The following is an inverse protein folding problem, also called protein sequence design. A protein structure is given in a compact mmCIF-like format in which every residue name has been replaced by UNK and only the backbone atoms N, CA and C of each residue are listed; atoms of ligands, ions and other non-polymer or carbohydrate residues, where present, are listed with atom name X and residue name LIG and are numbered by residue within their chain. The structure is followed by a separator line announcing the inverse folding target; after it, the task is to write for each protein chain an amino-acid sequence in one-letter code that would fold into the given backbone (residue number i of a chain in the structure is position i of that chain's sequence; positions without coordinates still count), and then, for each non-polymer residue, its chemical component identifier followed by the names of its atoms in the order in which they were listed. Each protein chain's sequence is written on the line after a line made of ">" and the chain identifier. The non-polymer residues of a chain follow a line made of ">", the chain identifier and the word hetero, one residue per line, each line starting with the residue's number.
data_IF_294178987695
#
_entry.id   IF_294178987695
#
_cell.length_a   1.000
_cell.length_b   1.000
_cell.length_c   1.000
_cell.angle_alpha   90.00
_cell.angle_beta   90.00
_cell.angle_gamma   90.00
#
_symmetry.space_group_name_H-M   'P 1'
#
loop_
_entity.id
_entity.type
_entity.pdbx_description
1 polymer ?
#
# COMPACT_ATOMS: atom_id res chain seq x y z
N UNK A 1 -5.94 -14.10 -17.68
CA UNK A 1 -6.31 -12.43 -16.92
C UNK A 1 -7.65 -13.16 -15.82
N UNK A 2 -7.72 -12.24 -15.27
CA UNK A 2 -8.74 -12.66 -13.91
C UNK A 2 -9.60 -11.70 -13.69
N UNK A 3 -9.16 -10.67 -13.99
CA UNK A 3 -9.61 -9.10 -13.73
C UNK A 3 -9.49 -7.69 -14.30
N UNK A 4 -10.04 -7.40 -15.27
CA UNK A 4 -9.45 -5.90 -15.43
C UNK A 4 -10.06 -4.65 -14.75
N UNK A 5 -9.16 -4.01 -14.01
CA UNK A 5 -9.18 -2.55 -13.17
C UNK A 5 -9.27 -1.58 -14.47
N UNK A 6 -9.93 -0.55 -13.63
CA UNK A 6 -9.79 0.64 -14.75
C UNK A 6 -10.16 1.65 -13.66
N UNK A 7 -9.80 2.96 -14.48
CA UNK A 7 -9.63 4.05 -13.95
C UNK A 7 -10.00 5.24 -14.99
N UNK A 8 -10.31 6.17 -14.84
CA UNK A 8 -10.46 7.23 -15.24
C UNK A 8 -9.01 7.97 -15.25
N UNK A 9 -8.39 8.19 -16.59
CA UNK A 9 -6.59 8.62 -16.78
C UNK A 9 -6.20 9.26 -15.49
N UNK A 10 -5.02 8.78 -15.70
CA UNK A 10 -4.15 9.40 -14.44
C UNK A 10 -2.83 9.16 -14.75
N UNK A 11 -1.70 9.36 -13.98
CA UNK A 11 -0.31 9.33 -13.97
C UNK A 11 0.22 7.96 -14.43
N UNK A 12 -0.20 7.14 -13.50
CA UNK A 12 0.15 6.04 -13.83
C UNK A 12 -0.78 5.22 -15.02
N UNK A 13 -1.42 5.85 -15.30
CA UNK A 13 -2.36 5.69 -16.91
C UNK A 13 -3.75 4.76 -16.22
N UNK A 14 -4.88 4.14 -17.19
CA UNK A 14 -5.97 4.56 -16.84
C UNK A 14 -6.51 3.14 -16.61
N UNK A 15 -5.46 1.88 -16.46
CA UNK A 15 -6.10 0.62 -15.85
C UNK A 15 -4.61 -0.63 -16.50
N UNK A 16 -5.44 -2.02 -15.64
CA UNK A 16 -4.54 -2.75 -15.90
C UNK A 16 -5.18 -4.32 -16.01
N UNK A 17 -5.01 -5.02 -16.28
CA UNK A 17 -4.94 -6.44 -16.19
C UNK A 17 -4.82 -6.91 -14.95
N UNK A 18 -5.53 -7.74 -14.26
CA UNK A 18 -5.08 -8.44 -12.96
C UNK A 18 -4.73 -9.88 -13.51
N UNK A 19 -3.22 -10.44 -13.51
CA UNK A 19 -3.20 -11.83 -14.20
C UNK A 19 -2.71 -12.82 -12.69
N UNK A 20 -2.27 -13.95 -13.90
CA UNK A 20 -1.53 -15.02 -13.03
C UNK A 20 -0.65 -16.05 -13.84
N UNK A 21 0.44 -15.83 -13.11
CA UNK A 21 1.58 -16.67 -13.51
C UNK A 21 1.27 -18.08 -14.17
N UNK A 22 1.07 -18.73 -15.67
CA UNK A 22 0.70 -20.01 -15.75
C UNK A 22 1.92 -21.20 -14.94
N UNK A 23 2.95 -20.71 -15.33
CA UNK A 23 4.28 -21.13 -14.11
C UNK A 23 4.08 -21.39 -13.19
N UNK A 24 4.01 -20.36 -12.38
CA UNK A 24 4.61 -20.02 -11.07
C UNK A 24 3.29 -19.83 -9.96
N UNK A 25 2.19 -19.76 -10.73
CA UNK A 25 0.50 -19.11 -10.18
C UNK A 25 0.84 -17.46 -9.23
N UNK A 26 1.88 -16.49 -9.37
CA UNK A 26 2.25 -15.48 -8.70
C UNK A 26 1.44 -14.26 -9.91
N UNK A 27 0.52 -13.60 -9.03
CA UNK A 27 -0.62 -13.00 -9.15
C UNK A 27 0.28 -11.14 -9.56
N UNK A 28 -0.20 -10.70 -10.80
CA UNK A 28 0.43 -8.99 -11.20
C UNK A 28 -0.36 -8.71 -12.15
N UNK A 29 0.10 -7.21 -12.08
CA UNK A 29 -0.63 -5.79 -12.67
C UNK A 29 -0.01 -6.09 -14.08
N UNK A 30 -0.42 -6.77 -15.31
CA UNK A 30 -0.22 -6.63 -16.43
C UNK A 30 -0.59 -5.52 -17.45
N UNK A 31 -0.16 -4.58 -18.32
CA UNK A 31 -0.19 -3.07 -18.86
C UNK A 31 -0.35 -2.41 -18.18
N UNK A 32 0.96 -2.04 -17.38
CA UNK A 32 1.14 -0.95 -16.12
C UNK A 32 2.67 -0.43 -16.82
N UNK A 33 2.79 0.76 -16.45
CA UNK A 33 3.74 1.70 -16.58
C UNK A 33 5.18 0.89 -16.69
N UNK A 34 6.37 1.46 -16.86
CA UNK A 34 7.58 0.95 -16.78
C UNK A 34 8.42 1.39 -15.09
N UNK A 35 9.08 0.83 -14.68
CA UNK A 35 10.31 1.22 -13.94
C UNK A 35 10.08 2.55 -13.54
N UNK A 36 10.51 2.91 -14.31
CA UNK A 36 10.86 4.55 -14.37
C UNK A 36 10.12 5.72 -14.23
N UNK A 37 8.74 5.07 -15.30
CA UNK A 37 7.74 6.44 -14.65
C UNK A 37 7.18 5.91 -13.07
N UNK A 38 7.15 4.25 -12.69
CA UNK A 38 7.28 4.27 -11.39
C UNK A 38 7.77 5.00 -10.12
N UNK A 39 9.12 5.05 -10.42
CA UNK A 39 10.24 5.57 -9.38
C UNK A 39 10.20 7.32 -9.54
N UNK A 40 9.94 7.95 -10.64
CA UNK A 40 9.34 9.24 -11.20
C UNK A 40 7.98 9.70 -9.89
N UNK A 41 7.16 8.53 -10.40
CA UNK A 41 6.19 8.95 -9.68
C UNK A 41 5.93 8.82 -8.05
N UNK A 42 7.36 7.95 -7.54
CA UNK A 42 7.01 7.79 -6.01
C UNK A 42 8.22 8.91 -5.90
N UNK A 43 9.25 9.23 -6.14
CA UNK A 43 9.75 10.69 -5.82
C UNK A 43 9.08 12.33 -5.54
N UNK A 44 8.11 12.05 -6.72
CA UNK A 44 7.43 13.30 -6.83
C UNK A 44 6.32 13.33 -5.86
N UNK A 45 5.66 12.23 -5.55
CA UNK A 45 4.07 12.27 -5.42
C UNK A 45 4.06 11.35 -3.84
N UNK A 46 4.78 10.89 -3.28
CA UNK A 46 4.44 10.19 -1.86
C UNK A 46 3.42 11.03 -1.07
N UNK A 47 2.53 9.87 -0.68
CA UNK A 47 1.55 10.34 0.10
C UNK A 47 1.93 10.73 1.65
N UNK A 48 2.97 9.64 2.02
CA UNK A 48 3.28 9.67 3.41
C UNK A 48 3.80 10.92 3.99
N UNK A 49 4.20 12.17 3.19
CA UNK A 49 4.11 13.55 3.87
C UNK A 49 2.76 14.73 4.45
N UNK A 50 1.93 13.99 3.55
CA UNK A 50 0.84 14.80 4.06
C UNK A 50 -0.26 14.03 4.56
N UNK A 51 -0.62 12.79 4.50
CA UNK A 51 -1.63 11.98 4.55
C UNK A 51 -2.10 11.87 6.23
N UNK A 52 -1.02 12.28 7.25
CA UNK A 52 -1.71 12.82 8.16
C UNK A 52 -0.88 13.95 9.28
N UNK A 53 -1.01 14.57 10.02
CA UNK A 53 -0.56 15.55 10.78
C UNK A 53 0.92 15.75 9.97
N UNK A 54 0.98 16.21 9.10
CA UNK A 54 2.25 16.86 8.50
C UNK A 54 3.14 15.75 8.22
N UNK A 55 2.58 14.27 8.10
CA UNK A 55 3.26 13.14 7.84
C UNK A 55 3.76 12.66 8.93
N UNK A 56 3.16 12.99 10.15
CA UNK A 56 3.36 12.15 11.24
C UNK A 56 2.59 10.60 11.25
N UNK A 57 3.08 9.09 12.06
CA UNK A 57 2.74 8.31 12.13
C UNK A 57 1.55 8.11 13.07
N UNK A 58 0.19 8.13 12.58
CA UNK A 58 -1.39 7.83 13.40
C UNK A 58 -0.90 6.47 14.70
N UNK A 59 -1.31 6.65 15.33
CA UNK A 59 -1.79 5.23 16.67
C UNK A 59 -2.07 4.25 15.98
N UNK A 60 -2.59 4.24 14.73
CA UNK A 60 -2.82 2.76 14.34
C UNK A 60 -1.38 2.37 13.85
N UNK A 61 -0.43 3.07 12.65
CA UNK A 61 0.45 3.15 11.94
C UNK A 61 1.68 2.74 13.37
N UNK A 62 1.71 3.63 14.02
CA UNK A 62 2.35 2.87 15.47
C UNK A 62 2.26 1.19 16.39
N UNK A 63 0.85 1.18 15.86
CA UNK A 63 0.61 -0.52 16.51
C UNK A 63 1.35 -1.17 15.40
N UNK A 64 0.84 -0.70 14.24
CA UNK A 64 1.97 -1.82 12.84
C UNK A 64 3.09 -2.13 12.87
N UNK A 65 3.60 -0.81 13.59
CA UNK A 65 5.59 -1.04 13.16
C UNK A 65 5.73 -1.67 14.60
N UNK A 66 5.11 -1.90 15.54
CA UNK A 66 5.02 -2.53 16.98
C UNK A 66 5.26 -3.88 16.57
N UNK A 67 4.36 -4.21 16.15
CA UNK A 67 3.86 -6.00 15.56
C UNK A 67 4.86 -6.38 14.51
N UNK A 68 5.73 -5.21 13.62
CA UNK A 68 6.15 -5.90 12.89
C UNK A 68 7.97 -6.23 13.49
N UNK A 69 8.47 -5.16 14.62
CA UNK A 69 9.22 -5.22 15.77
C UNK A 69 9.47 -5.98 16.27
N UNK A 70 8.37 -6.86 16.94
CA UNK A 70 7.95 -8.04 17.64
C UNK A 70 8.24 -9.77 16.79
N UNK A 71 8.14 -9.28 15.68
CA UNK A 71 8.39 -10.25 14.36
C UNK A 71 10.04 -10.34 13.87
N UNK A 72 10.62 -8.80 14.39
CA UNK A 72 11.76 -8.63 13.42
C UNK A 72 13.06 -9.31 14.39
N UNK A 73 12.68 -8.70 16.28
CA UNK A 73 13.74 -8.74 16.91
C UNK A 73 14.44 -10.18 17.21
N UNK A 74 13.42 -11.39 17.33
CA UNK A 74 13.98 -12.98 17.80
C UNK A 74 15.13 -12.59 16.45
N UNK A 75 15.40 -12.06 15.75
CA UNK A 75 15.98 -12.74 14.65
C UNK A 75 17.22 -12.15 14.28
N UNK A 76 17.09 -10.55 15.21
CA UNK A 76 18.44 -9.73 15.29
C UNK A 76 19.86 -10.11 16.22
N UNK A 77 21.01 -10.26 15.53
CA UNK A 77 22.28 -10.75 16.68
C UNK A 77 22.51 -9.75 18.06
N UNK A 78 21.92 -8.69 17.95
CA UNK A 78 21.67 -7.90 19.22
C UNK A 78 21.48 -6.32 18.63
N UNK A 79 20.93 -5.46 19.96
CA UNK A 79 20.60 -4.15 19.57
C UNK A 79 21.74 -3.50 18.95
N UNK A 80 22.89 -3.81 18.96
CA UNK A 80 24.18 -3.36 17.73
C UNK A 80 23.68 -3.43 16.28
N UNK A 81 22.54 -4.20 15.82
CA UNK A 81 22.48 -5.10 14.51
C UNK A 81 22.63 -3.61 13.67
N UNK A 82 22.82 -3.58 12.77
CA UNK A 82 22.47 -2.52 11.45
C UNK A 82 22.00 -2.87 10.71
N UNK A 83 20.93 -1.92 10.66
CA UNK A 83 19.12 -2.50 9.94
C UNK A 83 19.26 -1.05 8.97
N UNK A 84 18.60 -1.69 7.68
CA UNK A 84 18.42 -0.89 6.66
C UNK A 84 16.61 -1.48 6.62
N UNK A 85 16.43 -0.12 6.45
CA UNK A 85 15.02 0.59 6.04
C UNK A 85 14.84 0.47 4.47
N UNK A 86 14.22 -0.16 3.81
CA UNK A 86 13.80 0.21 2.34
C UNK A 86 12.77 0.75 1.54
N UNK A 87 12.69 1.80 1.51
CA UNK A 87 10.85 2.50 1.19
C UNK A 87 10.62 2.77 2.06
N UNK A 88 11.41 3.39 3.75
CA UNK A 88 11.24 3.56 4.90
C UNK A 88 9.67 4.51 5.08
N UNK A 89 9.44 5.73 4.32
CA UNK A 89 8.45 6.94 4.21
C UNK A 89 9.23 7.76 5.40
N UNK A 90 8.45 8.11 6.31
CA UNK A 90 8.55 9.41 6.96
C UNK A 90 9.60 8.60 7.75
N UNK A 91 9.81 7.48 8.60
CA UNK A 91 10.97 6.52 8.88
C UNK A 91 10.24 5.93 10.49
N UNK A 92 8.93 6.23 10.77
CA UNK A 92 7.93 5.89 11.14
C UNK A 92 8.27 3.79 12.11
N UNK A 93 8.68 3.73 11.03
CA UNK A 93 9.39 1.69 11.47
C UNK A 93 10.68 1.99 12.53
N UNK A 94 11.40 2.79 11.99
CA UNK A 94 12.83 2.98 12.31
C UNK A 94 12.60 3.95 13.46
N UNK A 95 11.97 4.62 13.82
CA UNK A 95 11.48 5.28 14.98
C UNK A 95 11.33 4.41 16.23
N UNK A 96 10.47 3.10 15.72
CA UNK A 96 9.75 2.50 16.96
C UNK A 96 11.35 1.34 17.45
N UNK A 97 11.95 1.13 16.16
CA UNK A 97 13.16 0.26 16.61
C UNK A 97 14.28 0.79 17.09
N UNK A 98 14.37 2.38 17.10
CA UNK A 98 15.23 3.19 17.89
C UNK A 98 14.66 3.36 19.46
N UNK A 99 13.30 3.35 19.47
CA UNK A 99 13.00 3.18 20.98
C UNK A 99 13.05 1.98 21.90
N UNK A 100 13.59 0.71 20.58
CA UNK A 100 13.75 -0.27 21.53
C UNK A 100 15.08 -0.53 21.84
N UNK A 101 15.90 0.65 21.02
CA UNK A 101 17.20 0.30 21.61
C UNK A 101 18.05 0.11 20.46
N UNK A 102 17.70 -0.01 19.22
CA UNK A 102 18.31 0.14 17.97
C UNK A 102 19.42 1.39 17.42
N UNK A 103 20.05 0.86 17.20
CA UNK A 103 21.43 2.28 17.41
C UNK A 103 21.87 2.62 16.18
N UNK A 104 22.09 1.32 15.21
CA UNK A 104 22.00 1.44 13.86
C UNK A 104 21.54 1.12 12.81
N UNK A 105 20.97 2.23 12.28
CA UNK A 105 19.13 2.14 12.10
C UNK A 105 19.72 3.82 10.89
N UNK A 106 19.74 2.74 9.18
CA UNK A 106 19.47 3.76 7.86
C UNK A 106 18.08 3.39 7.33
N UNK A 107 17.54 4.57 7.45
CA UNK A 107 16.65 4.67 6.43
C UNK A 107 17.10 4.88 4.84
N UNK A 108 15.75 4.65 3.78
CA UNK A 108 15.73 4.75 2.37
C UNK A 108 14.85 5.10 1.42
N UNK A 109 14.23 6.50 1.07
CA UNK A 109 12.79 6.43 0.28
C UNK A 109 13.36 7.03 -1.10
N UNK A 110 12.38 6.85 -2.23
CA UNK A 110 12.75 7.89 -3.38
C UNK A 110 12.53 8.99 -2.82
N UNK A 111 11.69 9.51 -2.00
CA UNK A 111 11.63 10.71 -1.87
C UNK A 111 11.69 11.74 -1.29
N UNK A 112 12.70 12.74 -1.82
CA UNK A 112 12.90 13.76 -0.67
C UNK A 112 12.58 14.47 0.42
N UNK A 113 10.98 14.81 -0.02
CA UNK A 113 10.09 15.01 0.98
C UNK A 113 9.90 14.02 2.40
N UNK A 114 9.91 12.88 2.17
CA UNK A 114 10.23 11.84 2.84
C UNK A 114 10.88 11.78 4.03
N UNK A 115 12.52 11.70 3.88
CA UNK A 115 13.83 11.97 4.19
C UNK A 115 13.71 13.51 4.98
N UNK A 116 13.15 14.31 4.44
CA UNK A 116 12.97 15.84 5.17
C UNK A 116 12.25 15.41 6.23
N UNK A 117 10.87 15.46 6.20
CA UNK A 117 9.88 14.72 7.51
C UNK A 117 10.24 13.33 8.16
N UNK A 118 11.10 12.25 8.41
CA UNK A 118 11.73 11.69 9.14
C UNK A 118 12.58 11.85 9.79
N UNK A 119 13.48 13.05 9.95
CA UNK A 119 14.66 13.75 10.04
C UNK A 119 13.71 15.20 11.17
N UNK A 120 12.75 15.83 10.31
CA UNK A 120 11.88 16.80 11.32
C UNK A 120 11.05 15.28 13.07
N UNK A 121 10.51 14.76 12.08
CA UNK A 121 9.92 14.21 12.91
C UNK A 121 10.57 13.05 14.45
N UNK A 122 11.60 12.31 13.58
CA UNK A 122 11.99 11.19 14.64
C UNK A 122 13.74 11.49 14.39
N UNK A 123 14.26 12.40 13.94
CA UNK A 123 15.53 12.95 13.92
C UNK A 123 16.56 11.62 13.45
N UNK A 124 15.63 10.84 12.59
CA UNK A 124 16.76 9.66 11.59
C UNK A 124 16.95 10.12 10.27
N UNK A 125 18.13 9.74 9.82
CA UNK A 125 18.62 10.19 8.48
C UNK A 125 17.92 9.13 7.90
N UNK A 126 17.15 9.56 6.60
CA UNK A 126 16.74 8.80 5.71
C UNK A 126 17.91 9.65 4.03
N UNK A 127 18.16 8.11 3.31
CA UNK A 127 18.66 8.63 2.56
C UNK A 127 17.68 8.59 1.10
N UNK A 128 18.24 9.57 0.01
CA UNK A 128 17.18 9.70 -1.28
C UNK A 128 17.63 9.03 -1.99
N UNK A 129 16.78 7.73 -2.67
CA UNK A 129 17.73 6.30 -3.50
C UNK A 129 15.79 5.58 -3.83
N UNK A 130 16.35 5.35 -5.35
CA UNK A 130 15.26 4.14 -5.70
C UNK A 130 15.90 3.21 -5.01
N UNK A 131 14.96 2.24 -5.40
CA UNK A 131 15.75 0.66 -4.84
C UNK A 131 16.73 0.36 -5.71
N UNK A 132 16.94 0.49 -7.43
CA UNK A 132 17.87 0.11 -8.13
C UNK A 132 19.14 0.72 -7.55
N UNK A 133 19.01 1.86 -7.13
CA UNK A 133 20.62 2.59 -6.84
C UNK A 133 21.39 2.04 -5.66
N UNK A 134 20.48 1.18 -4.61
CA UNK A 134 21.25 0.20 -3.59
C UNK A 134 22.15 -0.53 -4.17
N UNK A 135 22.02 -1.04 -5.50
CA UNK A 135 23.12 -1.64 -6.37
C UNK A 135 24.30 -1.27 -6.06
N UNK A 136 24.71 -0.15 -5.93
CA UNK A 136 26.28 0.30 -6.18
C UNK A 136 26.82 0.49 -4.48
N UNK A 137 25.66 0.29 -3.84
CA UNK A 137 25.82 0.46 -2.07
C UNK A 137 26.75 -0.69 -1.43
N UNK A 138 27.94 -0.21 -0.98
CA UNK A 138 29.14 -1.23 -0.34
C UNK A 138 28.49 -2.02 0.88
N UNK A 139 27.88 -0.72 1.90
CA UNK A 139 27.71 -1.62 3.31
C UNK A 139 26.47 -2.27 3.15
N UNK A 140 26.75 -3.47 4.14
CA UNK A 140 26.43 -4.70 4.42
C UNK A 140 25.60 -4.27 6.15
N UNK A 141 24.42 -4.71 5.85
CA UNK A 141 23.50 -5.04 7.32
C UNK A 141 23.30 -6.55 7.91
N UNK A 142 23.08 -6.05 9.18
CA UNK A 142 22.56 -7.32 9.61
C UNK A 142 20.96 -7.84 9.33
N UNK A 143 20.44 -6.92 9.14
CA UNK A 143 18.60 -6.87 8.77
C UNK A 143 18.36 -5.83 7.63
N UNK A 144 17.90 -6.62 6.79
CA UNK A 144 17.55 -5.41 5.10
C UNK A 144 15.60 -5.71 5.25
N UNK A 145 15.05 -4.41 5.61
CA UNK A 145 13.58 -4.21 5.72
C UNK A 145 12.75 -3.95 4.64
N UNK A 146 11.55 -4.54 3.84
CA UNK A 146 10.65 -4.32 2.59
C UNK A 146 9.48 -4.30 3.02
N UNK A 147 8.88 -3.50 3.83
CA UNK A 147 7.66 -3.66 4.12
C UNK A 147 6.99 -2.05 3.56
N UNK A 148 5.71 -3.34 2.76
CA UNK A 148 4.95 -2.73 1.63
C UNK A 148 5.81 -1.91 0.95
N UNK A 149 6.65 -2.18 0.12
CA UNK A 149 7.64 -1.61 -1.34
C UNK A 149 7.48 -2.86 -2.82
N UNK A 150 6.94 -3.91 -2.22
CA UNK A 150 7.69 -5.23 -3.52
C UNK A 150 6.26 -5.14 -4.18
N UNK A 151 5.23 -4.38 -3.50
CA UNK A 151 3.88 -5.07 -4.52
C UNK A 151 3.53 -3.69 -5.34
N UNK A 152 4.99 -2.03 -5.12
CA UNK A 152 5.00 -1.22 -5.98
C UNK A 152 5.94 -1.20 -7.06
N UNK A 153 6.93 -2.53 -7.28
CA UNK A 153 8.13 -2.75 -7.43
C UNK A 153 7.80 -3.60 -9.18
N UNK A 154 8.02 -3.09 -10.36
CA UNK A 154 7.75 -3.90 -11.54
C UNK A 154 9.12 -4.63 -11.53
N UNK A 155 10.01 -4.54 -11.16
CA UNK A 155 11.23 -5.29 -11.53
C UNK A 155 11.47 -5.97 -10.40
N UNK A 156 10.23 -7.21 -9.65
CA UNK A 156 10.40 -7.02 -7.83
C UNK A 156 11.53 -8.32 -7.90
N UNK A 157 12.07 -9.16 -9.14
CA UNK A 157 13.10 -10.14 -9.09
C UNK A 157 14.39 -9.11 -8.78
N UNK A 158 14.88 -8.36 -9.11
CA UNK A 158 15.94 -7.41 -9.30
C UNK A 158 16.12 -7.25 -8.05
N UNK A 159 14.80 -6.30 -7.66
CA UNK A 159 14.70 -5.72 -6.12
C UNK A 159 14.92 -6.81 -4.88
N UNK A 160 14.64 -7.87 -5.26
CA UNK A 160 15.11 -9.16 -4.31
C UNK A 160 16.30 -9.65 -4.12
N UNK A 161 16.85 -9.29 -5.30
CA UNK A 161 18.02 -9.54 -5.30
C UNK A 161 18.99 -8.67 -5.14
N UNK A 162 18.95 -7.37 -5.04
CA UNK A 162 19.27 -5.92 -4.53
C UNK A 162 19.43 -6.09 -3.18
N UNK A 163 18.20 -6.13 -2.81
CA UNK A 163 17.67 -6.49 -0.78
C UNK A 163 19.21 -7.31 -0.52
N UNK A 164 19.14 -8.71 -1.27
CA UNK A 164 19.32 -9.99 -0.34
C UNK A 164 21.04 -9.69 -0.45
N UNK A 165 21.77 -8.62 -1.62
CA UNK A 165 23.25 -8.11 -1.88
C UNK A 165 23.25 -7.57 -0.76
N UNK A 166 22.81 -7.07 0.18
CA UNK A 166 23.22 -5.91 1.24
C UNK A 166 22.66 -6.75 2.61
N UNK A 167 22.73 -7.87 2.45
CA UNK A 167 22.79 -8.56 3.63
C UNK A 167 24.03 -9.23 3.69
N UNK A 168 24.78 -8.95 5.09
CA UNK A 168 26.06 -9.47 5.70
C UNK A 168 25.66 -11.13 5.72
N UNK A 169 26.39 -12.08 5.84
CA UNK A 169 26.91 -13.42 6.09
C UNK A 169 26.18 -13.60 7.47
N UNK A 170 24.39 -14.05 7.47
CA UNK A 170 24.07 -14.27 8.50
C UNK A 170 22.67 -13.53 8.86
N UNK A 171 22.72 -12.28 7.71
CA UNK A 171 22.00 -11.64 7.47
C UNK A 171 20.65 -12.36 7.76
N UNK A 172 19.51 -11.29 7.67
CA UNK A 172 18.29 -11.43 7.25
C UNK A 172 17.37 -10.42 6.63
N UNK A 173 16.50 -10.74 5.91
CA UNK A 173 15.30 -10.27 4.83
C UNK A 173 14.61 -10.40 5.85
N UNK A 174 13.65 -8.71 5.87
CA UNK A 174 12.05 -9.11 6.65
C UNK A 174 11.11 -8.09 5.66
N UNK A 175 10.43 -9.18 4.95
CA UNK A 175 9.33 -8.44 3.99
C UNK A 175 8.15 -8.70 4.39
N UNK A 176 7.14 -7.69 4.06
CA UNK A 176 5.92 -7.36 4.67
C UNK A 176 4.98 -6.80 3.64
N UNK A 177 3.96 -7.49 2.89
CA UNK A 177 2.95 -7.82 1.47
C UNK A 177 1.60 -7.23 2.13
N UNK A 178 1.02 -6.56 1.01
CA UNK A 178 -0.54 -7.37 0.97
C UNK A 178 -1.05 -8.65 0.71
N UNK A 179 -1.43 -9.60 1.63
CA UNK A 179 -1.71 -10.45 1.50
C UNK A 179 -3.07 -10.81 0.77
N UNK A 180 -3.38 -11.85 -0.44
CA UNK A 180 -4.01 -11.86 -1.49
C UNK A 180 -5.18 -13.09 -0.80
N UNK A 181 -4.65 -14.17 0.25
CA UNK A 181 -5.52 -15.14 0.93
C UNK A 181 -6.10 -13.75 1.55
N UNK A 182 -6.17 -12.91 2.31
CA UNK A 182 -7.32 -12.58 3.07
C UNK A 182 -7.77 -11.18 2.64
N UNK A 183 -7.19 -10.68 1.30
CA UNK A 183 -8.33 -9.39 1.10
C UNK A 183 -9.92 -9.41 0.83
N UNK A 184 -10.68 -10.43 0.89
CA UNK A 184 -12.06 -10.88 1.01
C UNK A 184 -12.15 -10.64 2.39
N UNK A 185 -11.60 -10.69 3.02
CA UNK A 185 -11.93 -10.50 4.66
C UNK A 185 -11.75 -9.21 5.06
N UNK A 186 -10.63 -8.22 4.80
CA UNK A 186 -10.89 -7.10 4.62
C UNK A 186 -12.23 -5.92 4.60
N UNK A 187 -12.20 -5.29 5.40
CA UNK A 187 -13.14 -4.44 5.91
C UNK A 187 -12.72 -2.50 5.06
N UNK A 188 -13.11 -2.72 3.86
CA UNK A 188 -12.25 -2.05 2.93
C UNK A 188 -13.16 -1.29 1.95
N UNK A 189 -12.81 -0.51 1.05
CA UNK A 189 -13.61 -0.11 -0.45
C UNK A 189 -12.93 -1.04 -1.42
N UNK A 190 -14.56 -1.88 -2.45
CA UNK A 190 -14.72 -2.75 -3.35
C UNK A 190 -13.46 -2.14 -4.41
N UNK A 191 -12.58 -3.45 -5.02
CA UNK A 191 -11.29 -3.35 -5.41
C UNK A 191 -10.40 -2.44 -4.78
N UNK A 192 -10.30 -2.17 -3.56
CA UNK A 192 -9.10 -1.39 -3.02
C UNK A 192 -7.40 -1.80 -3.06
N UNK A 193 -7.66 -3.03 -2.83
CA UNK A 193 -6.38 -4.13 -3.20
C UNK A 193 -5.69 -4.07 -4.52
N UNK A 194 -6.74 -3.52 -5.47
CA UNK A 194 -6.30 -3.39 -6.62
C UNK A 194 -6.50 -1.43 -7.24
N UNK A 195 -5.22 -1.29 -6.65
CA UNK A 195 -4.91 0.25 -6.61
C UNK A 195 -3.98 0.65 -8.06
N UNK A 196 -3.87 2.01 -7.81
CA UNK A 196 -3.16 2.53 -9.36
C UNK A 196 -1.75 2.56 -9.29
N UNK A 197 -1.56 1.54 -7.87
CA UNK A 197 -0.08 1.59 -7.03
C UNK A 197 0.65 0.27 -7.02
N UNK A 198 -0.54 -0.96 -6.77
CA UNK A 198 -0.23 -2.03 -5.95
C UNK A 198 0.18 -2.99 -7.83
N UNK A 199 1.36 -3.29 -7.59
CA UNK A 199 1.44 -3.78 -9.33
C UNK A 199 1.75 -5.30 -9.20
N UNK A 200 2.29 -5.91 -8.00
CA UNK A 200 2.35 -7.18 -7.66
C UNK A 200 1.30 -7.48 -6.67
N UNK A 201 1.18 -8.93 -6.72
CA UNK A 201 -0.11 -9.68 -5.47
C UNK A 201 -0.07 -10.82 -5.00
N UNK A 202 0.67 -10.50 -3.45
CA UNK A 202 1.09 -11.72 -2.97
C UNK A 202 0.72 -12.63 -1.78
N UNK A 203 0.91 -14.41 -1.66
CA UNK A 203 0.74 -14.81 -1.40
C UNK A 203 2.15 -15.19 -0.18
N UNK A 204 1.89 -16.03 0.65
CA UNK A 204 2.58 -16.33 1.62
C UNK A 204 3.65 -17.41 0.02
N UNK A 205 3.36 -18.06 0.00
CA UNK A 205 3.73 -18.93 -1.52
C UNK A 205 4.42 -18.09 -2.21
N UNK A 206 3.96 -17.15 -2.57
CA UNK A 206 4.53 -16.56 -3.94
C UNK A 206 5.85 -15.66 -3.59
N UNK A 207 5.51 -14.90 -2.30
CA UNK A 207 6.77 -14.28 -1.60
C UNK A 207 7.78 -14.98 -1.20
N UNK A 208 7.30 -16.22 -0.61
CA UNK A 208 8.83 -17.12 -0.65
C UNK A 208 9.10 -17.46 -1.53
N UNK A 209 8.83 -17.63 -2.47
CA UNK A 209 9.35 -18.24 -4.02
C UNK A 209 10.00 -16.98 -4.94
N UNK A 210 9.40 -15.62 -4.51
CA UNK A 210 10.15 -14.70 -4.89
C UNK A 210 11.70 -14.91 -4.24
N UNK A 211 11.40 -14.80 -3.15
CA UNK A 211 12.59 -14.52 -2.50
C UNK A 211 13.97 -15.66 -2.45
N UNK A 212 13.14 -17.24 -2.74
CA UNK A 212 13.62 -18.00 -3.01
C UNK A 212 14.97 -17.54 -4.73
N UNK A 213 14.61 -16.84 -4.97
CA UNK A 213 15.23 -16.24 -6.59
C UNK A 213 16.50 -15.67 -6.21
N UNK A 214 16.57 -14.96 -4.95
CA UNK A 214 17.76 -14.70 -4.29
C UNK A 214 18.26 -15.27 -3.34
N UNK A 215 18.41 -16.52 -3.22
CA UNK A 215 18.84 -18.02 -2.17
C UNK A 215 18.74 -17.44 -0.71
N UNK A 216 17.16 -17.35 -0.80
CA UNK A 216 16.77 -16.91 0.67
C UNK A 216 15.83 -17.79 0.88
N UNK A 217 15.76 -18.06 1.95
CA UNK A 217 14.89 -19.31 2.64
C UNK A 217 13.77 -18.67 3.71
N UNK A 218 12.78 -18.77 3.94
CA UNK A 218 11.92 -18.35 5.44
C UNK A 218 12.30 -19.35 6.46
N UNK A 219 12.78 -17.86 7.62
CA UNK A 219 12.89 -18.66 8.55
C UNK A 219 11.82 -18.59 9.54
N UNK A 220 10.88 -17.57 9.42
CA UNK A 220 9.27 -18.08 9.88
C UNK A 220 8.49 -16.43 9.03
N UNK A 221 7.33 -17.01 8.88
CA UNK A 221 6.47 -16.03 8.43
C UNK A 221 5.17 -16.11 8.87
N UNK A 222 4.31 -14.79 9.19
CA UNK A 222 3.33 -14.90 9.46
C UNK A 222 2.15 -14.48 8.23
N UNK A 223 0.54 -14.54 8.36
CA UNK A 223 -0.83 -13.73 7.92
C UNK A 223 -1.36 -12.83 8.96
N UNK A 224 -1.60 -11.56 8.96
CA UNK A 224 -2.36 -11.36 9.82
C UNK A 224 -3.26 -10.16 9.81
N UNK A 225 -4.02 -9.39 10.33
CA UNK A 225 -4.81 -8.13 9.95
C UNK A 225 -4.35 -6.95 10.72
N UNK A 226 -4.03 -6.11 9.79
CA UNK A 226 -3.59 -4.57 10.26
C UNK A 226 -5.32 -3.94 9.77
N UNK A 227 -5.11 -3.10 11.61
CA UNK A 227 -6.09 -2.18 11.09
C UNK A 227 -5.34 -0.76 10.70
N UNK A 228 -5.68 -0.01 9.67
CA UNK A 228 -5.17 1.37 8.97
C UNK A 228 -5.65 2.38 9.74
N UNK A 229 -7.09 1.99 9.98
CA UNK A 229 -7.91 3.19 10.47
C UNK A 229 -9.36 2.68 11.25
N UNK A 230 -10.01 3.47 12.31
CA UNK A 230 -11.05 2.55 12.83
C UNK A 230 -12.08 2.01 12.08
N UNK A 231 -12.16 0.87 12.15
CA UNK A 231 -13.21 -0.06 11.51
C UNK A 231 -12.50 -0.50 9.91
N UNK A 232 -11.15 0.05 9.46
CA UNK A 232 -10.70 -0.50 8.15
C UNK A 232 -9.63 -1.68 8.33
N UNK A 233 -9.77 -2.35 7.67
CA UNK A 233 -8.38 -3.30 8.14
C UNK A 233 -8.04 -4.05 6.72
N UNK A 234 -7.02 -4.64 6.61
CA UNK A 234 -6.20 -4.79 5.33
C UNK A 234 -5.60 -6.38 6.18
N UNK A 235 -5.07 -7.13 5.06
CA UNK A 235 -4.34 -8.57 5.52
C UNK A 235 -3.20 -8.55 4.71
N UNK A 236 -1.97 -9.00 5.96
CA UNK A 236 -0.62 -8.75 5.72
C UNK A 236 0.27 -10.40 5.61
N UNK A 237 0.70 -10.47 4.65
CA UNK A 237 1.66 -11.76 4.38
C UNK A 237 3.27 -10.96 4.90
N UNK A 238 3.94 -11.44 5.92
CA UNK A 238 5.04 -11.11 6.25
C UNK A 238 5.97 -12.11 6.67
N UNK A 239 7.21 -12.12 6.45
CA UNK A 239 8.19 -13.12 7.24
C UNK A 239 9.81 -12.51 6.94
N UNK A 240 10.80 -13.15 7.59
CA UNK A 240 11.69 -13.50 7.79
C UNK A 240 12.31 -14.41 7.28
N UNK A 241 13.59 -13.63 6.18
CA UNK A 241 14.64 -15.21 4.97
C UNK A 241 15.42 -14.72 5.58
N UNK A 242 16.92 -15.72 5.50
CA UNK A 242 18.07 -15.82 5.87
C UNK A 242 18.40 -16.54 4.39
N UNK A 243 19.98 -16.42 4.03
CA UNK A 243 20.35 -17.50 3.20
C UNK A 243 20.63 -18.47 3.76
N UNK A 244 21.41 -19.91 3.14
CA UNK A 244 21.49 -20.96 3.45
C UNK A 244 22.46 -21.19 4.03
N UNK A 245 23.69 -20.05 4.13
CA UNK A 245 25.03 -20.80 4.01
C UNK A 245 25.69 -19.57 5.51
N UNK A 246 24.36 -19.81 6.10
CA UNK A 246 24.75 -19.51 7.59
C UNK A 246 24.71 -20.77 8.62
N UNK A 247 26.10 -21.44 8.65
CA UNK A 247 26.59 -22.86 9.16
C UNK A 247 25.44 -22.94 10.58
N UNK A 248 24.31 -23.20 10.37
CA UNK A 248 23.20 -23.81 11.57
C UNK A 248 22.65 -24.84 10.95
N UNK A 249 23.58 -25.69 11.23
CA UNK A 249 23.09 -26.65 11.23
C UNK A 249 22.30 -27.57 9.66
N UNK A 250 23.53 -28.09 8.94
CA UNK A 250 23.71 -29.06 8.05
C UNK A 250 22.69 -29.63 7.16
N UNK A 251 21.68 -29.24 6.50
CA UNK A 251 20.58 -30.15 6.17
C UNK A 251 19.89 -29.40 4.88
N UNK A 252 20.21 -29.03 3.83
CA UNK A 252 19.51 -28.44 2.78
C UNK A 252 19.89 -27.27 2.24
N UNK A 253 20.58 -26.72 1.44
CA UNK A 253 20.59 -25.31 1.00
C UNK A 253 19.64 -24.52 0.54
N UNK A 254 19.24 -23.48 0.35
CA UNK A 254 17.99 -22.73 0.04
C UNK A 254 17.73 -23.72 -1.50
N UNK A 255 16.15 -23.91 -1.13
CA UNK A 255 15.68 -24.42 -2.42
C UNK A 255 15.57 -23.93 -3.76
N UNK A 256 16.05 -24.53 -4.77
CA UNK A 256 16.23 -23.51 -5.97
C UNK A 256 14.70 -22.90 -6.42
N UNK A 257 14.23 -21.66 -6.60
CA UNK A 257 13.46 -21.27 -7.29
C UNK A 257 12.08 -21.84 -7.69
N UNK A 258 12.88 -23.08 -8.60
CA UNK A 258 11.57 -24.06 -9.35
C UNK A 258 11.24 -25.05 -8.22
N UNK A 259 12.09 -25.28 -6.83
CA UNK A 259 11.72 -26.12 -6.05
C UNK A 259 10.76 -25.89 -5.21
N UNK A 260 10.62 -24.51 -4.72
CA UNK A 260 9.57 -23.98 -4.28
C UNK A 260 8.04 -24.69 -4.54
N UNK A 261 7.41 -24.71 -4.13
CA UNK A 261 5.28 -24.92 -4.54
C UNK A 261 5.32 -23.82 -5.45
N UNK A 262 4.30 -24.10 -6.60
CA UNK A 262 3.97 -22.97 -7.10
C UNK A 262 2.67 -22.62 -5.94
N UNK A 263 2.00 -21.27 -6.14
CA UNK A 263 1.00 -20.83 -5.88
C UNK A 263 -0.01 -21.10 -6.41
N UNK A 264 -0.95 -22.58 -5.77
CA UNK A 264 -2.10 -22.79 -5.67
C UNK A 264 -2.96 -21.91 -5.52
N UNK A 265 -2.90 -21.21 -4.20
CA UNK A 265 -4.02 -19.92 -3.84
C UNK A 265 -4.34 -18.44 -3.95
N UNK A 266 -3.17 -18.12 -4.75
CA UNK A 266 -3.44 -16.54 -5.18
C UNK A 266 -4.82 -16.41 -6.03
N UNK A 267 -5.15 -17.46 -7.20
CA UNK A 267 -5.84 -16.91 -8.17
C UNK A 267 -7.49 -17.28 -7.42
N UNK A 268 -7.45 -18.70 -6.39
CA UNK A 268 -8.61 -18.23 -5.77
C UNK A 268 -9.32 -17.56 -5.23
N UNK A 269 -8.25 -17.04 -4.06
CA UNK A 269 -8.49 -15.66 -3.39
C UNK A 269 -9.09 -14.52 -4.07
N UNK A 270 -8.26 -14.22 -5.53
CA UNK A 270 -8.26 -12.82 -5.96
C UNK A 270 -9.60 -13.27 -6.66
N UNK A 271 -10.24 -14.28 -6.92
CA UNK A 271 -11.57 -14.67 -7.79
C UNK A 271 -12.71 -14.17 -6.88
N UNK A 272 -12.41 -14.89 -5.16
CA UNK A 272 -13.53 -14.58 -4.35
C UNK A 272 -13.35 -13.20 -4.03
N UNK A 273 -11.97 -12.49 -3.95
CA UNK A 273 -12.24 -10.94 -3.84
C UNK A 273 -12.92 -9.75 -5.42
N UNK A 274 -12.97 -9.89 -6.08
CA UNK A 274 -13.26 -9.48 -6.99
C UNK A 274 -14.78 -10.00 -7.14
N UNK A 275 -15.49 -11.33 -6.58
CA UNK A 275 -16.99 -11.72 -6.83
C UNK A 275 -17.63 -10.83 -5.52
N UNK A 276 -16.56 -11.02 -4.11
CA UNK A 276 -16.92 -10.01 -3.25
C UNK A 276 -17.25 -8.14 -3.72
N UNK A 277 -16.19 -7.48 -3.68
CA UNK A 277 -15.89 -6.56 -4.74
C UNK A 277 -17.36 -5.75 -5.32
N UNK A 278 -17.74 -6.95 -6.60
CA UNK A 278 -18.96 -6.72 -7.55
C UNK A 278 -20.09 -6.64 -6.74
N UNK A 279 -20.16 -7.25 -5.47
CA UNK A 279 -21.34 -7.14 -5.01
C UNK A 279 -21.55 -6.02 -4.16
N UNK A 280 -20.43 -5.55 -3.44
CA UNK A 280 -20.25 -4.31 -2.74
C UNK A 280 -20.61 -2.63 -3.13
N UNK A 281 -19.88 -2.88 -4.90
CA UNK A 281 -19.63 -1.45 -5.57
C UNK A 281 -21.56 -1.33 -6.07
N UNK A 282 -22.18 -2.90 -6.09
CA UNK A 282 -23.34 -2.85 -6.85
C UNK A 282 -24.22 -1.27 -5.91
N UNK A 283 -24.16 -1.52 -4.27
CA UNK A 283 -24.77 -0.37 -3.70
C UNK A 283 -24.52 0.66 -3.86
N UNK A 284 -22.87 0.55 -4.10
CA UNK A 284 -22.10 2.60 -4.28
C UNK A 284 -23.28 2.67 -5.92
N UNK A 285 -22.83 1.76 -6.67
CA UNK A 285 -23.39 2.12 -8.17
C UNK A 285 -25.14 2.91 -7.86
N UNK A 286 -26.03 1.87 -6.70
CA UNK A 286 -27.62 2.70 -6.95
C UNK A 286 -27.05 3.84 -6.41
N UNK A 287 -26.48 4.22 -5.49
CA UNK A 287 -26.48 5.55 -5.03
C UNK A 287 -25.82 6.55 -5.74
N UNK A 288 -24.93 5.95 -6.90
CA UNK A 288 -24.72 7.61 -8.01
C UNK A 288 -25.55 7.53 -9.13
N UNK A 289 -26.16 5.92 -9.54
CA UNK A 289 -27.33 6.38 -10.34
C UNK A 289 -28.22 7.35 -9.78
N UNK A 290 -28.78 7.41 -8.60
CA UNK A 290 -29.73 8.43 -7.50
C UNK A 290 -29.10 9.94 -7.96
N UNK A 291 -27.35 10.37 -7.64
CA UNK A 291 -27.08 11.40 -7.73
C UNK A 291 -27.16 12.02 -8.74
N UNK A 292 -27.07 10.77 -9.98
CA UNK A 292 -27.24 11.15 -12.03
C UNK A 292 -28.77 11.99 -11.90
N UNK A 293 -29.50 11.21 -11.43
CA UNK A 293 -30.88 11.47 -11.69
C UNK A 293 -31.48 12.49 -11.03
N UNK A 294 -30.49 13.08 -9.98
CA UNK A 294 -31.42 14.06 -9.04
C UNK A 294 -30.88 15.44 -9.53
N UNK A 295 -29.15 15.47 -10.54
CA UNK A 295 -28.60 16.38 -11.38
C UNK A 295 -28.25 18.12 -9.75
N UNK A 296 -28.57 17.16 -8.53
CA UNK A 296 -28.00 18.25 -7.71
C UNK A 296 -26.26 18.61 -7.91
N UNK A 297 -26.17 19.70 -7.70
CA UNK A 297 -24.71 19.94 -7.69
C UNK A 297 -23.81 19.64 -6.30
N UNK A 298 -22.84 18.85 -6.94
CA UNK A 298 -21.81 17.98 -6.06
C UNK A 298 -20.38 18.45 -6.23
N UNK A 299 -20.31 18.44 -5.03
CA UNK A 299 -18.51 18.41 -4.60
C UNK A 299 -18.32 16.61 -4.48
N UNK A 300 -16.93 16.37 -5.02
CA UNK A 300 -16.83 15.19 -4.89
C UNK A 300 -15.20 15.33 -4.13
N UNK A 301 -14.94 14.84 -2.77
CA UNK A 301 -14.12 14.35 -1.76
C UNK A 301 -13.30 13.48 -2.00
N UNK A 302 -11.97 13.12 -2.62
CA UNK A 302 -10.67 12.14 -2.80
C UNK A 302 -11.29 11.99 -4.75
N UNK A 303 -9.92 12.75 -5.09
CA UNK A 303 -9.55 11.97 -6.56
C UNK A 303 -8.48 10.90 -6.60
N UNK A 304 -8.40 10.18 -5.33
CA UNK A 304 -7.74 9.27 -5.58
C UNK A 304 -8.37 7.65 -6.27
N UNK A 305 -7.77 6.49 -6.38
CA UNK A 305 -7.85 5.09 -7.04
C UNK A 305 -9.19 4.97 -6.71
N UNK A 306 -10.25 5.22 -6.02
CA UNK A 306 -11.29 4.95 -5.55
C UNK A 306 -12.19 5.71 -6.76
N UNK A 307 -12.26 7.15 -6.60
CA UNK A 307 -13.03 8.17 -7.62
C UNK A 307 -12.34 7.84 -8.62
N UNK A 308 -11.25 7.64 -9.00
CA UNK A 308 -11.02 6.97 -10.75
C UNK A 308 -11.88 6.06 -11.02
N UNK A 309 -11.79 4.93 -10.00
CA UNK A 309 -12.42 3.42 -10.40
C UNK A 309 -13.97 3.93 -10.60
N UNK A 310 -14.42 4.22 -9.90
CA UNK A 310 -16.19 4.69 -9.92
C UNK A 310 -16.39 5.87 -11.12
N UNK A 311 -15.28 7.02 -11.46
CA UNK A 311 -15.43 7.30 -13.02
C UNK A 311 -15.33 6.66 -13.72
N UNK A 312 -14.65 5.27 -13.88
CA UNK A 312 -14.54 4.59 -15.34
C UNK A 312 -15.62 3.61 -14.78
N UNK A 313 -16.34 2.86 -14.17
CA UNK A 313 -16.64 2.16 -13.58
C UNK A 313 -18.42 2.12 -13.87
N UNK A 314 -18.67 3.49 -13.24
CA UNK A 314 -19.94 3.80 -12.71
C UNK A 314 -20.30 5.14 -13.55
N UNK A 315 -21.77 5.42 -13.76
CA UNK A 315 -21.96 6.81 -14.15
C UNK A 315 -22.04 8.24 -13.71
N UNK A 316 -20.76 7.99 -13.05
CA UNK A 316 -20.06 8.76 -11.56
C UNK A 316 -19.91 10.59 -12.48
N UNK A 317 -19.73 10.24 -13.80
CA UNK A 317 -18.89 11.47 -14.65
C UNK A 317 -20.49 12.11 -15.04
N UNK A 318 -21.29 11.61 -15.60
CA UNK A 318 -23.04 12.20 -16.00
C UNK A 318 -23.37 13.38 -14.55
N UNK A 319 -23.44 12.99 -13.23
CA UNK A 319 -23.46 13.47 -12.30
C UNK A 319 -22.87 15.01 -12.57
N UNK A 320 -23.81 16.02 -12.00
CA UNK A 320 -23.89 17.64 -11.86
C UNK A 320 -22.53 17.76 -10.90
N UNK A 321 -21.54 17.55 -11.56
CA UNK A 321 -19.71 17.44 -10.94
C UNK A 321 -19.72 18.95 -11.02
N UNK A 322 -19.09 19.47 -9.71
CA UNK A 322 -18.67 21.25 -9.63
C UNK A 322 -17.50 20.82 -9.85
N UNK A 323 -16.93 20.20 -8.89
CA UNK A 323 -15.41 20.01 -8.49
C UNK A 323 -14.80 18.72 -7.81
N UNK A 324 -13.60 18.56 -7.59
CA UNK A 324 -13.29 17.49 -6.51
C UNK A 324 -12.66 18.31 -5.79
N UNK A 325 -12.48 17.49 -4.68
CA UNK A 325 -11.89 17.87 -3.32
C UNK A 325 -10.43 16.77 -3.06
N UNK A 326 -9.37 17.64 -2.41
CA UNK A 326 -7.89 16.26 -2.07
C UNK A 326 -7.70 17.28 -0.83
N UNK A 327 -7.54 16.44 0.04
CA UNK A 327 -6.01 16.88 1.08
C UNK A 327 -4.29 16.83 0.42
N UNK A 328 -4.37 16.34 -0.85
CA UNK A 328 -3.06 16.40 -1.74
C UNK A 328 -2.76 17.56 -2.17
N UNK A 329 -1.64 18.13 -1.37
CA UNK A 329 -1.57 19.63 -2.15
C UNK A 329 -1.07 19.14 -3.57
N UNK A 330 -0.25 18.05 -4.13
CA UNK A 330 0.27 17.68 -5.69
C UNK A 330 -1.08 17.81 -6.64
N UNK A 331 -2.40 17.68 -5.98
CA UNK A 331 -3.92 17.87 -6.89
C UNK A 331 -4.13 19.12 -7.11
N UNK A 332 -3.94 19.99 -6.16
CA UNK A 332 -4.35 21.50 -6.43
C UNK A 332 -4.51 22.09 -7.59
N UNK A 333 -5.22 22.92 -7.93
CA UNK A 333 -5.30 23.36 -9.57
C UNK A 333 -5.41 22.66 -10.51
N UNK A 334 -5.03 21.25 -10.44
CA UNK A 334 -5.00 20.14 -11.25
C UNK A 334 -6.72 19.62 -11.72
N UNK A 335 -6.84 19.17 -12.79
CA UNK A 335 -8.06 18.80 -13.55
C UNK A 335 -8.29 16.59 -13.10
N UNK A 336 -9.62 16.49 -12.64
CA UNK A 336 -9.96 14.91 -12.92
C UNK A 336 -11.02 15.24 -13.80
N UNK A 337 -11.10 14.90 -14.66
CA UNK A 337 -12.57 14.45 -15.84
C UNK A 337 -13.34 15.81 -16.28
N UNK A 338 -12.46 16.82 -16.66
CA UNK A 338 -12.58 17.79 -16.66
C UNK A 338 -12.97 19.02 -15.96
N UNK A 339 -12.91 18.89 -14.59
CA UNK A 339 -13.03 19.48 -13.39
C UNK A 339 -12.21 19.43 -12.54
N UNK A 340 -11.82 21.11 -11.56
CA UNK A 340 -10.46 21.21 -11.04
C UNK A 340 -10.68 20.52 -9.91
N UNK A 341 -9.64 20.65 -9.21
CA UNK A 341 -9.43 19.96 -7.83
C UNK A 341 -8.72 20.91 -6.85
N UNK A 342 -10.32 21.30 -5.86
CA UNK A 342 -9.96 22.03 -5.01
C UNK A 342 -8.84 21.46 -3.57
N UNK A 343 -8.20 22.25 -2.68
CA UNK A 343 -8.12 22.48 -1.60
C UNK A 343 -9.14 22.24 -0.46
N UNK A 344 -9.03 21.84 0.18
CA UNK A 344 -10.19 21.58 1.65
C UNK A 344 -10.70 23.40 2.08
N UNK A 345 -9.78 23.94 2.18
CA UNK A 345 -9.77 25.42 2.55
C UNK A 345 -10.52 26.26 1.41
N UNK A 346 -11.30 25.66 0.20
CA UNK A 346 -11.77 26.39 -1.00
C UNK A 346 -13.22 26.40 -1.16
N UNK A 347 -13.41 25.49 0.06
CA UNK A 347 -14.72 25.08 0.25
C UNK A 347 -15.59 26.09 0.97
N UNK A 348 -15.28 27.46 1.49
CA UNK A 348 -15.92 28.11 2.64
C UNK A 348 -16.87 28.95 1.14
N UNK A 349 -18.08 28.61 1.77
CA UNK A 349 -19.81 29.75 1.01
C UNK A 349 -19.81 28.78 -0.24
N UNK A 350 -19.75 27.79 -0.17
CA UNK A 350 -19.94 26.04 -1.62
C UNK A 350 -21.49 25.77 -0.54
N UNK A 351 -22.66 25.45 -1.73
CA UNK A 351 -23.78 25.81 -0.63
C UNK A 351 -23.97 23.95 -1.49
N UNK A 352 -23.03 23.24 -1.71
CA UNK A 352 -23.17 21.58 -2.39
C UNK A 352 -23.17 20.98 -1.68
N UNK A 353 -23.58 20.14 -2.09
CA UNK A 353 -23.45 18.64 -1.60
C UNK A 353 -22.17 17.86 -1.85
N UNK A 354 -21.64 17.16 -0.38
CA UNK A 354 -20.17 16.64 -0.42
C UNK A 354 -20.69 14.97 -0.57
N UNK A 355 -20.11 14.64 -1.72
CA UNK A 355 -19.98 12.81 -1.66
C UNK A 355 -18.50 12.69 -1.39
N UNK A 356 -18.09 11.98 -0.17
CA UNK A 356 -16.76 10.98 0.34
C UNK A 356 -16.73 9.82 -0.55
N UNK A 357 -15.70 10.52 -1.53
CA UNK A 357 -14.90 9.18 -1.91
C UNK A 357 -13.77 8.69 -1.76
N UNK A 358 -14.00 8.20 -0.22
CA UNK A 358 -12.78 7.77 0.40
C UNK A 358 -13.34 6.78 1.57
N UNK A 359 -13.57 5.06 1.67
CA UNK A 359 -13.66 4.89 2.87
C UNK A 359 -12.76 4.75 3.90
N UNK A 360 -11.55 4.99 3.70
CA UNK A 360 -10.26 4.89 4.58
C UNK A 360 -10.67 5.96 5.50
N UNK A 361 -10.63 6.87 5.00
CA UNK A 361 -10.57 8.44 5.44
C UNK A 361 -12.18 9.06 5.89
N UNK A 362 -13.07 8.79 5.22
CA UNK A 362 -14.07 9.04 5.23
C UNK A 362 -14.88 9.51 6.49
N UNK A 363 -14.26 8.64 7.83
CA UNK A 363 -14.88 9.41 9.13
C UNK A 363 -13.65 11.10 9.34
N UNK A 364 -12.57 10.64 9.07
CA UNK A 364 -11.49 11.98 9.33
C UNK A 364 -12.34 12.71 8.18
N UNK A 365 -12.53 13.17 7.20
CA UNK A 365 -12.85 14.00 5.87
C UNK A 365 -14.31 14.18 6.64
N UNK A 366 -15.20 13.79 7.30
CA UNK A 366 -16.34 14.15 7.85
C UNK A 366 -16.39 14.96 9.27
N UNK A 367 -15.33 14.59 10.18
CA UNK A 367 -14.86 15.07 10.96
C UNK A 367 -14.27 16.80 10.42
N UNK A 368 -13.46 16.13 9.92
CA UNK A 368 -12.51 17.96 9.09
C UNK A 368 -13.77 18.82 8.40
N UNK A 369 -14.60 18.40 7.73
CA UNK A 369 -15.64 19.13 7.35
C UNK A 369 -16.91 19.60 8.40
N UNK A 370 -17.15 18.96 9.45
CA UNK A 370 -18.50 19.51 10.60
C UNK A 370 -17.71 20.37 11.97
N UNK A 371 -16.26 19.65 12.13
CA UNK A 371 -15.11 20.27 13.17
C UNK A 371 -14.50 21.40 13.05
N UNK A 372 -13.89 21.50 12.06
CA UNK A 372 -12.55 22.09 11.33
C UNK A 372 -12.96 23.04 10.65
N UNK A 373 -13.26 23.15 9.63
CA UNK A 373 -13.83 23.73 8.50
C UNK A 373 -15.41 24.63 8.49
N UNK A 374 -16.16 23.72 9.44
CA UNK A 374 -17.43 24.01 10.01
C UNK A 374 -18.60 24.09 9.03
N UNK A 375 -18.63 23.40 7.77
CA UNK A 375 -19.16 23.99 6.46
C UNK A 375 -20.51 23.28 7.01
N UNK A 376 -21.78 23.78 6.74
CA UNK A 376 -23.36 23.10 6.62
C UNK A 376 -23.49 22.58 5.46
N UNK A 377 -22.35 21.99 4.51
CA UNK A 377 -22.73 21.13 3.50
C UNK A 377 -23.21 19.48 3.74
N UNK A 378 -24.77 19.21 3.35
CA UNK A 378 -25.15 18.10 2.62
C UNK A 378 -23.58 16.61 2.69
N UNK A 379 -23.75 15.91 3.96
CA UNK A 379 -22.44 14.73 3.31
C UNK A 379 -22.95 13.57 2.93
N UNK A 380 -22.64 13.11 2.14
CA UNK A 380 -22.93 11.64 1.67
C UNK A 380 -21.49 10.79 1.72
N UNK A 381 -21.64 9.74 1.93
CA UNK A 381 -21.20 8.36 2.45
C UNK A 381 -20.90 7.52 1.25
N UNK A 382 -20.09 7.15 1.27
CA UNK A 382 -20.21 5.39 0.45
C UNK A 382 -20.01 4.34 1.71
N UNK A 383 -21.25 3.53 1.55
CA UNK A 383 -21.22 2.69 2.27
C UNK A 383 -19.73 2.11 2.81
N UNK A 384 -20.46 1.46 3.82
CA UNK A 384 -18.98 0.79 4.57
C UNK A 384 -19.81 -0.80 4.19
N UNK A 385 -18.49 -1.61 3.29
CA UNK A 385 -19.77 -2.46 2.47
C UNK A 385 -19.10 -3.97 3.66
N UNK A 386 -19.85 -3.36 4.61
CA UNK A 386 -19.99 -4.61 5.56
C UNK A 386 -19.83 -5.93 4.73
N UNK A 387 -18.93 -7.09 5.08
CA UNK A 387 -18.77 -8.06 4.38
C UNK A 387 -19.74 -9.27 5.52
N UNK A 388 -20.83 -9.29 5.06
CA UNK A 388 -21.93 -9.99 5.64
C UNK A 388 -21.34 -11.75 5.55
N UNK A 389 -20.09 -11.74 5.98
CA UNK A 389 -19.95 -13.67 6.05
C UNK A 389 -18.84 -13.73 6.74
N UNK A 390 -18.43 -12.70 8.04
CA UNK A 390 -17.74 -13.40 9.08
C UNK A 390 -18.88 -14.52 9.72
N UNK A 391 -19.12 -15.39 9.77
CA UNK A 391 -19.46 -16.71 9.98
C UNK A 391 -18.29 -16.84 11.01
N UNK A 392 -18.08 -16.87 12.25
CA UNK A 392 -17.29 -18.11 13.80
C UNK A 392 -16.10 -18.83 12.69
N UNK A 393 -15.26 -18.75 12.99
CA UNK A 393 -13.86 -19.38 12.87
C UNK A 393 -12.73 -18.53 12.64
N UNK A 394 -11.86 -18.19 13.92
CA UNK A 394 -10.72 -18.11 13.48
C UNK A 394 -9.59 -18.18 15.03
#
# INVERSE_FOLDING_TARGET
>A
MLYRQRFAAGPLGDGYAVSVCAACGAAFADGIPGQFELDAYYAERSKYTYAHADGAESPFDFKRFEAIADQLEPHLPSKAARILDIGCATGGLLAVLQRRGYTHLVGSDPSPACADAARRLHGIEVRTATLAEHAEWTERFDAVLLVGVLEHVREVRAAAGIAAGLLRPGGVLYGAQPDVEGFAACVNAPYQQFSTEHVNFFSTASLTRLLATAELAPVATWRWLVEWREGVTDSVVSGVFARSDAGVGAGAGAPAASACPRDAVSRGALLDYVAQSAVGEAATRQLIEELVRTQEPLLVWGAGTLTRHLLATTPLGRANLVAFVDNSPHLHGTELAGRSILAATELGGRPERILICSVVFAREISRMIRSELRLPNDVIMLTEVKNVAAGEGF
#
